data_IF_799903802231
#
_entry.id   IF_799903802231
#
_cell.length_a   1.000
_cell.length_b   1.000
_cell.length_c   1.000
_cell.angle_alpha   90.00
_cell.angle_beta   90.00
_cell.angle_gamma   90.00
#
_symmetry.space_group_name_H-M   'P 1'
#
loop_
_entity.id
_entity.type
_entity.pdbx_description
1 polymer ?
#
# COMPACT_ATOMS: atom_id res chain seq x y z
N UNK A 1 -3.76 21.57 -21.91
CA UNK A 1 -4.86 21.29 -21.48
C UNK A 1 -5.67 20.49 -21.14
N UNK A 2 -5.16 19.29 -20.71
CA UNK A 2 -6.38 18.93 -20.32
C UNK A 2 -6.88 18.55 -18.90
N UNK A 3 -6.16 18.76 -17.93
CA UNK A 3 -6.96 19.31 -16.46
C UNK A 3 -7.47 20.15 -16.15
N UNK A 4 -7.46 21.44 -16.65
CA UNK A 4 -8.13 22.00 -16.03
C UNK A 4 -9.23 22.09 -15.73
N UNK A 5 -10.22 21.23 -16.14
CA UNK A 5 -11.29 21.02 -15.56
C UNK A 5 -11.47 20.61 -13.84
N UNK A 6 -10.20 19.57 -13.72
CA UNK A 6 -10.25 19.16 -12.33
C UNK A 6 -9.76 20.11 -11.44
N UNK A 7 -9.21 21.67 -11.90
CA UNK A 7 -9.18 22.77 -10.91
C UNK A 7 -7.15 22.31 -10.95
N UNK A 8 -6.88 21.48 -11.84
CA UNK A 8 -5.34 21.57 -11.51
C UNK A 8 -4.50 22.67 -12.82
N UNK A 9 -4.00 23.85 -12.83
CA UNK A 9 -4.19 25.04 -13.32
C UNK A 9 -2.62 25.41 -13.18
N UNK A 10 -1.86 26.40 -13.64
CA UNK A 10 -0.48 27.21 -13.83
C UNK A 10 -0.55 27.37 -11.78
N UNK A 11 -1.15 27.83 -11.22
CA UNK A 11 -1.01 27.96 -9.96
C UNK A 11 -0.83 27.33 -8.89
N UNK A 12 -1.29 26.23 -9.24
CA UNK A 12 -1.02 24.26 -8.45
C UNK A 12 0.58 24.28 -8.35
N UNK A 13 1.01 24.33 -9.94
CA UNK A 13 2.31 24.24 -9.98
C UNK A 13 3.06 25.19 -9.49
N UNK A 14 2.33 26.59 -9.65
CA UNK A 14 3.71 27.73 -8.87
C UNK A 14 3.96 26.73 -7.11
N UNK A 15 2.74 27.06 -6.98
CA UNK A 15 2.45 26.58 -5.59
C UNK A 15 3.53 25.70 -5.02
N UNK A 16 3.35 24.24 -5.73
CA UNK A 16 4.28 22.90 -5.57
C UNK A 16 5.83 23.61 -5.80
N UNK A 17 6.09 24.33 -6.89
CA UNK A 17 7.31 24.64 -7.13
C UNK A 17 8.00 25.54 -6.28
N UNK A 18 7.19 26.77 -5.35
CA UNK A 18 7.44 27.15 -4.44
C UNK A 18 8.13 26.50 -3.16
N UNK A 19 7.36 25.44 -3.25
CA UNK A 19 7.03 24.81 -1.55
C UNK A 19 8.47 23.59 -1.82
N UNK A 20 8.61 23.00 -3.28
CA UNK A 20 10.08 22.57 -3.92
C UNK A 20 10.83 23.13 -3.56
N UNK A 21 11.32 23.83 -3.81
CA UNK A 21 12.84 25.11 -3.76
C UNK A 21 12.84 25.74 -2.52
N UNK A 22 11.82 26.08 -2.06
CA UNK A 22 11.60 26.92 -0.70
C UNK A 22 12.16 28.39 -1.28
N UNK A 23 10.92 28.70 -2.77
CA UNK A 23 11.32 30.14 -3.06
C UNK A 23 9.89 30.99 -3.16
N UNK A 24 9.72 32.18 -2.98
CA UNK A 24 8.75 33.08 -3.19
C UNK A 24 8.25 33.24 -4.84
N UNK A 25 9.00 33.14 -5.85
CA UNK A 25 8.71 33.79 -6.86
C UNK A 25 9.17 33.33 -7.71
N UNK A 26 8.01 32.17 -8.57
CA UNK A 26 8.03 31.19 -9.44
C UNK A 26 6.90 31.20 -10.65
N UNK A 27 7.90 31.50 -12.09
CA UNK A 27 6.69 31.61 -13.21
C UNK A 27 6.73 30.09 -14.02
N UNK A 28 5.57 29.49 -14.90
CA UNK A 28 5.87 28.80 -15.21
C UNK A 28 5.86 29.59 -16.33
N UNK A 29 6.51 28.63 -17.32
CA UNK A 29 6.54 28.86 -18.97
C UNK A 29 6.09 27.96 -20.15
N UNK A 30 6.39 26.66 -19.31
CA UNK A 30 5.50 25.66 -20.16
C UNK A 30 5.22 24.33 -19.25
N UNK A 31 4.00 23.70 -19.67
CA UNK A 31 3.87 22.60 -18.73
C UNK A 31 2.35 21.71 -19.48
N UNK A 32 3.04 20.58 -19.14
CA UNK A 32 2.28 19.15 -20.39
C UNK A 32 1.82 18.35 -19.01
N UNK A 33 0.73 17.74 -19.14
CA UNK A 33 0.43 16.38 -18.35
C UNK A 33 -0.33 15.66 -19.00
N UNK A 34 0.08 14.11 -18.81
CA UNK A 34 -0.70 13.59 -19.15
C UNK A 34 -1.27 11.97 -18.24
N UNK A 35 -2.24 11.72 -18.46
CA UNK A 35 -2.73 10.64 -17.80
C UNK A 35 -2.11 9.68 -17.66
N UNK A 36 -1.84 8.38 -16.86
CA UNK A 36 -1.16 7.50 -16.85
C UNK A 36 -1.61 6.52 -15.86
N UNK A 37 -3.13 6.20 -15.60
CA UNK A 37 -4.25 5.50 -15.08
C UNK A 37 -4.60 4.25 -16.03
N UNK A 38 -3.63 3.17 -15.52
CA UNK A 38 -4.15 2.37 -16.36
C UNK A 38 -5.73 1.71 -15.80
N UNK A 39 -6.54 1.33 -17.02
CA UNK A 39 -7.82 0.53 -16.65
C UNK A 39 -7.40 -0.59 -15.88
N UNK A 40 -7.82 -0.92 -14.35
CA UNK A 40 -8.10 -2.25 -13.85
C UNK A 40 -6.70 -2.25 -12.65
N UNK A 41 -6.33 -1.04 -12.53
CA UNK A 41 -4.71 -0.67 -11.31
C UNK A 41 -5.35 0.13 -10.65
N UNK A 42 -5.73 1.50 -11.01
CA UNK A 42 -5.49 2.64 -10.58
C UNK A 42 -7.19 2.72 -9.84
N UNK A 43 -7.81 2.02 -8.24
CA UNK A 43 -9.54 2.32 -8.68
C UNK A 43 -9.42 3.21 -7.60
N UNK A 44 -8.40 3.75 -7.07
CA UNK A 44 -9.07 4.74 -6.12
C UNK A 44 -8.31 6.19 -6.47
N UNK A 45 -7.83 6.55 -7.23
CA UNK A 45 -7.11 7.63 -8.02
C UNK A 45 -6.61 8.15 -9.35
N UNK A 46 -7.05 8.87 -10.10
CA UNK A 46 -6.65 9.04 -10.99
C UNK A 46 -5.22 9.94 -10.94
N UNK A 47 -4.06 9.34 -11.91
CA UNK A 47 -2.59 10.18 -12.01
C UNK A 47 -2.14 10.40 -13.37
N UNK A 48 -1.76 11.43 -12.86
CA UNK A 48 -1.05 12.49 -14.12
C UNK A 48 0.15 12.28 -13.93
N UNK A 49 1.15 12.24 -14.84
CA UNK A 49 2.76 13.12 -15.26
C UNK A 49 3.23 14.27 -15.99
N UNK A 50 3.79 14.85 -14.94
CA UNK A 50 3.48 15.96 -15.34
C UNK A 50 5.08 16.92 -15.47
N UNK A 51 5.28 17.30 -17.00
CA UNK A 51 6.21 17.88 -17.11
C UNK A 51 6.37 19.55 -17.03
N UNK A 52 7.24 20.03 -16.59
CA UNK A 52 7.12 21.81 -15.84
C UNK A 52 8.20 22.12 -16.57
N UNK A 53 8.28 23.30 -17.14
CA UNK A 53 9.30 24.36 -17.43
C UNK A 53 9.10 25.33 -16.74
N UNK A 54 9.96 25.88 -15.90
CA UNK A 54 9.64 26.97 -14.82
C UNK A 54 10.69 28.06 -14.87
N UNK A 55 10.72 29.19 -14.49
CA UNK A 55 11.65 30.54 -14.01
C UNK A 55 11.79 30.73 -13.08
N UNK A 56 12.59 30.81 -12.28
CA UNK A 56 12.55 31.50 -10.76
C UNK A 56 12.89 32.53 -10.35
N UNK A 57 12.22 33.90 -10.28
CA UNK A 57 12.20 35.14 -10.35
C UNK A 57 12.69 36.09 -9.08
N UNK A 58 13.30 36.36 -9.22
CA UNK A 58 14.32 37.66 -7.81
C UNK A 58 13.14 38.66 -7.60
N UNK A 59 12.97 38.98 -6.56
CA UNK A 59 12.79 40.18 -5.82
C UNK A 59 12.44 41.64 -7.00
N UNK A 60 13.46 41.71 -7.79
CA UNK A 60 13.57 42.81 -8.63
C UNK A 60 12.55 42.49 -10.50
N UNK A 61 12.13 41.28 -9.99
CA UNK A 61 11.71 40.52 -11.62
C UNK A 61 12.77 40.60 -12.69
N UNK A 62 13.76 40.08 -11.94
CA UNK A 62 14.73 39.36 -13.04
C UNK A 62 14.80 37.99 -13.47
N UNK A 63 14.78 36.92 -14.21
CA UNK A 63 14.86 35.51 -14.28
C UNK A 63 16.28 35.27 -13.65
N UNK A 64 16.26 34.40 -12.45
CA UNK A 64 17.50 33.62 -11.65
C UNK A 64 18.02 32.42 -12.75
N UNK A 65 16.90 31.48 -12.61
CA UNK A 65 17.39 30.32 -13.07
C UNK A 65 16.32 29.60 -13.78
N UNK A 66 16.35 28.89 -15.18
CA UNK A 66 15.21 28.74 -15.76
C UNK A 66 15.24 26.88 -15.45
N UNK A 67 14.49 25.94 -15.46
CA UNK A 67 14.48 24.56 -15.36
C UNK A 67 13.34 23.84 -15.37
N UNK A 68 13.24 22.75 -15.83
CA UNK A 68 12.01 21.42 -15.95
C UNK A 68 12.42 20.62 -14.95
N UNK A 69 11.04 20.20 -14.43
CA UNK A 69 11.06 18.85 -13.60
C UNK A 69 10.15 17.88 -14.04
N UNK A 70 10.16 17.08 -13.70
CA UNK A 70 8.29 15.96 -13.80
C UNK A 70 7.95 15.96 -12.28
N UNK A 71 6.87 16.06 -12.36
CA UNK A 71 6.10 15.40 -11.56
C UNK A 71 4.81 14.71 -11.12
N UNK A 72 4.46 13.99 -10.47
CA UNK A 72 3.29 13.19 -10.46
C UNK A 72 2.09 14.21 -9.92
N UNK A 73 0.96 13.56 -10.43
CA UNK A 73 -0.25 14.44 -9.54
C UNK A 73 -1.29 12.94 -9.63
N UNK A 74 -1.98 13.51 -8.52
CA UNK A 74 -2.95 12.80 -7.76
C UNK A 74 -4.35 12.98 -7.50
N UNK A 75 -4.68 12.52 -7.99
CA UNK A 75 -5.99 13.24 -7.93
C UNK A 75 -7.58 12.19 -7.65
N UNK A 76 -8.80 12.81 -6.76
CA UNK A 76 -10.25 11.81 -6.86
C UNK A 76 -10.33 10.96 -8.29
N UNK A 77 -11.05 9.84 -8.24
CA UNK A 77 -11.30 9.15 -9.39
C UNK A 77 -12.29 10.72 -9.92
N UNK A 78 -12.22 10.24 -11.59
CA UNK A 78 -13.12 10.65 -12.36
C UNK A 78 -14.27 9.98 -12.32
N UNK A 79 -14.53 8.37 -12.15
CA UNK A 79 -15.66 8.45 -11.53
C UNK A 79 -16.47 8.15 -10.63
N UNK A 80 -17.83 8.34 -10.88
CA UNK A 80 -18.63 8.93 -9.13
C UNK A 80 -18.53 7.78 -8.43
N UNK A 81 -18.65 6.27 -8.73
CA UNK A 81 -18.67 5.18 -7.16
C UNK A 81 -17.40 4.98 -6.57
N UNK A 82 -15.99 5.32 -7.67
CA UNK A 82 -14.79 4.99 -7.28
C UNK A 82 -14.97 6.55 -6.16
N UNK A 83 -15.11 7.95 -7.01
CA UNK A 83 -15.26 8.86 -6.09
C UNK A 83 -15.51 8.89 -4.49
N UNK A 84 -16.69 8.23 -4.86
CA UNK A 84 -17.63 8.18 -3.31
C UNK A 84 -17.27 7.38 -2.33
N UNK A 85 -16.55 6.27 -2.89
CA UNK A 85 -15.94 4.96 -1.95
C UNK A 85 -14.95 6.10 -1.23
N UNK A 86 -14.28 6.17 -1.99
CA UNK A 86 -12.80 7.19 -1.23
C UNK A 86 -12.78 8.35 -0.48
N UNK A 87 -14.40 8.82 -0.79
CA UNK A 87 -14.85 10.02 0.11
C UNK A 87 -14.96 9.23 1.24
N UNK A 88 -16.35 8.30 1.05
CA UNK A 88 -16.49 7.37 2.48
C UNK A 88 -14.98 7.17 3.25
N UNK A 89 -14.00 6.89 3.06
CA UNK A 89 -12.97 6.00 3.37
C UNK A 89 -11.97 7.34 3.99
N UNK A 90 -12.47 8.64 3.39
CA UNK A 90 -11.42 9.70 3.79
C UNK A 90 -9.69 9.25 3.41
N UNK A 91 -9.70 8.60 2.21
CA UNK A 91 -8.34 7.94 1.85
C UNK A 91 -7.02 8.91 1.44
N UNK A 92 -7.76 10.14 0.98
CA UNK A 92 -7.05 11.19 0.10
C UNK A 92 -6.33 12.12 1.16
N UNK A 93 -7.48 12.13 2.72
CA UNK A 93 -6.81 13.01 3.61
C UNK A 93 -5.70 12.34 4.74
N UNK A 94 -6.32 11.01 4.32
CA UNK A 94 -5.22 9.95 5.50
C UNK A 94 -3.86 10.34 4.32
N UNK A 95 -3.41 10.21 3.20
CA UNK A 95 -3.33 10.36 3.06
C UNK A 95 -1.76 11.24 2.47
N UNK A 96 -2.26 12.65 2.07
CA UNK A 96 -2.40 13.69 2.88
C UNK A 96 -1.38 13.97 3.77
N UNK A 97 -2.29 13.57 4.99
CA UNK A 97 -1.64 14.13 6.23
C UNK A 97 -0.39 12.63 6.67
N UNK A 98 -0.71 11.63 5.95
CA UNK A 98 0.53 11.30 6.36
C UNK A 98 1.83 11.70 5.38
N UNK A 99 1.84 11.98 3.79
CA UNK A 99 2.75 12.43 3.57
C UNK A 99 3.35 14.49 3.91
N UNK A 100 2.32 14.94 4.27
CA UNK A 100 2.62 16.08 5.04
C UNK A 100 3.28 15.72 6.60
N UNK A 101 2.87 15.31 7.19
CA UNK A 101 2.96 15.62 8.74
C UNK A 101 3.69 14.62 9.00
N UNK A 102 3.82 13.16 8.60
CA UNK A 102 4.17 11.82 8.87
C UNK A 102 5.88 11.64 8.43
N UNK A 103 5.59 11.85 7.30
CA UNK A 103 6.71 10.93 6.45
C UNK A 103 8.30 12.16 6.24
N UNK A 104 8.04 13.27 6.58
CA UNK A 104 9.39 13.89 6.88
C UNK A 104 9.27 13.96 7.99
N UNK A 105 8.55 14.03 9.05
CA UNK A 105 9.42 14.20 10.49
C UNK A 105 10.04 12.48 10.56
N UNK A 106 10.11 11.18 9.93
CA UNK A 106 10.23 10.26 9.84
C UNK A 106 11.59 10.34 9.17
N UNK A 107 11.24 10.88 7.98
CA UNK A 107 12.77 11.35 7.32
C UNK A 107 13.95 11.37 8.29
N UNK A 108 13.54 12.96 8.49
CA UNK A 108 14.46 13.64 9.88
C UNK A 108 14.72 12.82 11.29
N UNK A 109 14.19 11.97 11.46
CA UNK A 109 14.45 11.21 12.90
C UNK A 109 14.88 9.69 12.33
N UNK A 110 14.96 9.12 11.16
CA UNK A 110 15.82 7.90 10.94
C UNK A 110 16.95 7.89 9.88
N UNK A 111 16.69 9.37 9.14
CA UNK A 111 18.05 9.70 8.20
C UNK A 111 17.71 8.96 6.82
N UNK A 112 16.63 8.90 7.05
CA UNK A 112 15.94 7.61 5.11
C UNK A 112 14.98 8.10 4.73
N UNK A 113 14.98 8.29 3.60
CA UNK A 113 13.52 8.88 2.73
C UNK A 113 13.00 7.20 2.83
N UNK A 114 11.46 7.34 2.52
CA UNK A 114 10.74 5.80 2.72
C UNK A 114 9.77 5.80 1.89
N UNK A 115 9.34 7.38 1.18
CA UNK A 115 8.37 7.66 0.59
C UNK A 115 8.64 8.86 -0.45
N UNK A 116 7.93 9.14 -1.60
CA UNK A 116 8.14 10.71 -2.21
C UNK A 116 7.99 11.91 -1.52
N UNK A 117 8.83 12.62 -1.84
CA UNK A 117 8.38 14.10 -1.48
C UNK A 117 6.92 15.17 -1.65
N UNK A 118 6.49 15.45 -1.22
CA UNK A 118 5.51 15.69 -0.99
C UNK A 118 5.42 17.70 -1.59
N UNK A 119 5.30 17.50 -2.75
CA UNK A 119 5.45 19.28 -3.40
C UNK A 119 4.16 20.08 -3.13
N UNK A 120 3.08 19.97 -3.56
CA UNK A 120 1.78 20.59 -2.91
C UNK A 120 0.86 19.29 -2.45
N UNK A 121 -0.33 19.85 -1.87
CA UNK A 121 -1.49 19.00 -1.08
C UNK A 121 -2.72 20.31 -0.96
N UNK A 122 -3.91 19.75 -1.12
CA UNK A 122 -5.28 20.33 -1.08
C UNK A 122 -6.18 19.02 -1.00
N UNK A 123 -7.41 19.42 -0.14
CA UNK A 123 -8.42 19.25 -0.17
C UNK A 123 -9.59 19.53 -0.71
N UNK A 124 -9.37 20.62 -1.27
CA UNK A 124 -10.25 21.49 -2.06
C UNK A 124 -9.64 22.30 -3.43
N UNK A 125 -9.98 21.46 -4.67
CA UNK A 125 -10.13 20.27 -4.66
C UNK A 125 -9.29 19.60 -4.36
N UNK A 126 -9.38 17.92 -4.10
CA UNK A 126 -8.06 16.79 -3.79
C UNK A 126 -7.35 16.47 -4.46
N UNK A 127 -6.16 17.34 -4.43
CA UNK A 127 -4.87 17.10 -5.27
C UNK A 127 -3.34 16.83 -4.82
N UNK A 128 -2.80 16.22 -4.81
CA UNK A 128 -1.53 15.82 -4.22
C UNK A 128 -0.39 16.40 -5.78
N UNK A 129 0.90 16.81 -5.41
CA UNK A 129 1.54 17.00 -6.26
C UNK A 129 3.18 16.82 -5.70
N UNK A 130 3.21 15.77 -6.15
CA UNK A 130 4.57 14.53 -5.55
C UNK A 130 5.88 14.56 -6.65
N UNK A 131 6.98 13.81 -6.10
CA UNK A 131 8.19 13.72 -6.73
C UNK A 131 8.22 13.07 -7.85
N UNK A 132 7.99 13.05 -9.08
CA UNK A 132 8.59 11.67 -10.05
C UNK A 132 9.48 10.49 -9.69
N UNK A 133 9.17 9.48 -8.83
CA UNK A 133 10.37 8.60 -8.36
C UNK A 133 11.18 7.58 -9.77
N UNK A 134 10.49 7.78 -11.28
CA UNK A 134 11.28 6.95 -12.28
C UNK A 134 12.17 7.84 -13.05
N UNK A 135 12.06 9.27 -12.77
CA UNK A 135 13.38 10.29 -13.29
C UNK A 135 14.81 9.85 -12.15
N UNK A 136 14.24 9.01 -10.90
CA UNK A 136 15.32 8.61 -10.00
C UNK A 136 15.92 6.95 -10.32
N UNK A 137 15.42 6.83 -11.66
CA UNK A 137 15.43 5.28 -11.55
C UNK A 137 14.48 3.88 -11.01
N UNK A 138 13.96 4.88 -10.25
CA UNK A 138 12.99 3.69 -9.36
C UNK A 138 12.00 3.36 -10.41
N UNK A 139 11.73 1.64 -10.04
CA UNK A 139 11.42 0.98 -10.84
C UNK A 139 10.02 0.34 -10.21
N UNK A 140 8.87 -0.26 -10.40
CA UNK A 140 7.81 -1.34 -10.14
C UNK A 140 8.35 -2.61 -10.57
N UNK A 141 8.54 -3.56 -9.29
CA UNK A 141 8.54 -5.35 -9.74
C UNK A 141 7.05 -5.87 -10.75
N UNK A 142 7.27 -7.01 -11.19
CA UNK A 142 5.91 -8.23 -11.52
C UNK A 142 5.23 -8.21 -10.81
N UNK A 143 4.23 -7.62 -10.08
CA UNK A 143 3.47 -8.13 -9.44
C UNK A 143 3.05 -9.98 -9.74
N UNK A 144 3.14 -10.38 -10.98
CA UNK A 144 3.22 -11.92 -10.53
C UNK A 144 3.88 -12.84 -10.62
N UNK A 145 5.31 -11.99 -10.83
CA UNK A 145 5.87 -12.97 -10.21
C UNK A 145 6.77 -12.95 -9.19
N UNK A 146 6.22 -12.29 -8.20
CA UNK A 146 6.83 -11.98 -6.71
C UNK A 146 8.01 -11.10 -6.48
N UNK A 147 8.42 -11.25 -5.49
CA UNK A 147 9.75 -10.37 -5.78
C UNK A 147 10.56 -11.93 -4.91
N UNK A 148 12.45 -11.35 -5.40
CA UNK A 148 13.53 -12.20 -4.88
C UNK A 148 13.28 -11.90 -3.39
N UNK A 149 14.20 -12.62 -3.04
CA UNK A 149 14.59 -13.05 -2.04
C UNK A 149 15.60 -11.53 -0.93
N UNK A 150 16.07 -11.08 -2.12
CA UNK A 150 17.14 -9.43 -1.62
C UNK A 150 16.05 -8.42 -1.90
N UNK A 151 15.27 -8.46 -2.66
CA UNK A 151 13.84 -7.76 -2.75
C UNK A 151 13.19 -7.77 -1.51
N UNK A 152 13.13 -8.89 -1.26
CA UNK A 152 12.09 -8.61 0.12
C UNK A 152 12.97 -8.46 1.09
N UNK A 153 14.13 -8.79 1.44
CA UNK A 153 15.28 -8.31 2.61
C UNK A 153 14.82 -6.71 2.85
N UNK A 154 15.62 -5.98 1.51
CA UNK A 154 15.54 -4.85 1.57
C UNK A 154 13.60 -3.96 1.74
N UNK A 155 12.81 -4.54 1.13
CA UNK A 155 11.50 -3.90 1.45
C UNK A 155 11.22 -4.26 2.84
N UNK A 156 11.59 -5.21 3.80
CA UNK A 156 11.30 -5.68 4.95
C UNK A 156 11.94 -4.64 6.33
N UNK A 157 13.15 -4.58 5.73
CA UNK A 157 14.19 -3.43 6.88
C UNK A 157 13.35 -1.94 6.26
N UNK A 158 13.38 -1.99 5.03
CA UNK A 158 12.17 -0.20 5.00
C UNK A 158 10.93 0.07 5.44
N UNK A 159 10.23 -1.00 5.63
CA UNK A 159 9.02 -1.39 6.51
C UNK A 159 9.82 -1.12 8.45
N UNK A 160 10.40 -2.05 8.33
CA UNK A 160 10.61 -1.83 9.57
C UNK A 160 11.33 -0.35 10.32
N UNK A 161 12.19 0.69 9.22
CA UNK A 161 12.52 1.77 9.61
C UNK A 161 11.20 2.48 9.45
N UNK A 162 10.31 2.65 8.69
CA UNK A 162 9.37 2.97 8.64
C UNK A 162 7.93 2.82 10.18
N UNK A 163 8.47 1.76 10.39
CA UNK A 163 7.74 1.53 11.63
C UNK A 163 8.47 1.74 12.58
N UNK A 164 9.76 1.52 12.60
CA UNK A 164 10.44 2.82 13.99
C UNK A 164 10.47 4.03 14.13
N UNK A 165 10.56 4.94 12.79
CA UNK A 165 9.98 6.14 12.74
C UNK A 165 8.98 6.58 13.14
N UNK A 166 7.88 5.50 12.90
CA UNK A 166 6.71 6.00 13.37
C UNK A 166 6.06 6.11 15.08
N UNK A 167 7.01 5.23 15.54
CA UNK A 167 6.83 4.95 17.04
C UNK A 167 7.56 6.63 17.55
N UNK A 168 8.74 7.14 17.31
CA UNK A 168 9.81 8.31 17.48
C UNK A 168 8.42 9.00 17.23
N UNK A 169 7.57 9.46 16.20
CA UNK A 169 6.46 10.43 15.70
C UNK A 169 5.64 10.19 17.02
N UNK A 170 5.35 9.21 17.36
CA UNK A 170 3.89 8.79 18.31
C UNK A 170 4.44 9.10 19.80
N UNK A 171 5.91 8.62 20.01
CA UNK A 171 6.54 9.75 21.22
C UNK A 171 6.84 11.44 21.37
N UNK A 172 6.76 11.82 20.55
CA UNK A 172 6.58 13.03 20.33
C UNK A 172 5.59 13.86 19.67
N UNK A 173 4.45 13.44 19.57
CA UNK A 173 3.41 13.66 18.68
C UNK A 173 2.26 12.68 18.61
N UNK A 174 1.56 12.24 19.79
CA UNK A 174 1.00 11.13 20.10
C UNK A 174 -0.59 11.88 19.08
N UNK A 175 -0.96 13.12 19.19
CA UNK A 175 -2.11 13.76 18.61
C UNK A 175 -1.99 13.21 17.36
N UNK A 176 -1.33 13.17 16.39
CA UNK A 176 -0.90 12.75 15.02
C UNK A 176 -1.53 11.46 14.56
N UNK A 177 -1.56 10.54 15.67
CA UNK A 177 -2.08 8.86 15.17
C UNK A 177 -3.61 8.56 15.52
N UNK A 178 -4.36 9.33 16.37
CA UNK A 178 -5.53 10.08 16.07
C UNK A 178 -6.52 9.79 14.83
N UNK A 179 -5.38 10.21 13.70
CA UNK A 179 -5.97 10.14 12.64
C UNK A 179 -6.14 9.34 11.85
N UNK A 180 -5.19 7.88 12.13
CA UNK A 180 -5.16 6.69 11.73
C UNK A 180 -5.62 5.43 12.49
N UNK A 181 -6.49 6.02 13.19
CA UNK A 181 -7.00 4.68 14.14
C UNK A 181 -8.20 4.29 13.38
N UNK A 182 -8.55 4.66 12.63
CA UNK A 182 -9.92 4.19 11.70
C UNK A 182 -9.40 4.20 10.50
N UNK A 183 -8.37 4.08 9.59
CA UNK A 183 -7.29 3.70 8.56
C UNK A 183 -7.69 2.49 8.37
N UNK A 184 -7.52 1.76 7.68
CA UNK A 184 -7.27 0.53 6.88
C UNK A 184 -7.95 0.43 5.55
N UNK A 185 -7.67 -1.13 4.74
CA UNK A 185 -8.32 -1.57 3.72
C UNK A 185 -9.87 -1.94 4.11
N UNK A 186 -10.15 -2.63 5.27
CA UNK A 186 -11.58 -2.96 6.06
C UNK A 186 -11.60 -2.20 7.25
N UNK A 187 -11.80 -0.65 6.89
CA UNK A 187 -12.38 0.08 8.18
C UNK A 187 -14.00 0.16 8.77
N UNK A 188 -14.22 0.59 9.50
CA UNK A 188 -15.71 0.72 9.93
C UNK A 188 -16.80 1.13 8.58
N UNK A 189 -16.03 2.23 8.01
CA UNK A 189 -16.35 2.90 6.67
C UNK A 189 -16.50 2.01 5.07
N UNK A 190 -16.17 0.84 5.27
CA UNK A 190 -15.51 -0.35 4.36
C UNK A 190 -17.61 -0.16 3.46
N UNK A 191 -16.97 -0.12 2.50
CA UNK A 191 -18.46 -0.22 1.16
C UNK A 191 -18.94 -2.09 1.48
N UNK A 192 -20.42 -1.76 1.36
CA UNK A 192 -20.86 -3.57 1.32
C UNK A 192 -20.05 -3.75 0.25
N UNK A 193 -20.54 -3.55 -0.83
CA UNK A 193 -19.81 -3.67 -2.29
C UNK A 193 -18.52 -4.76 -1.69
N UNK A 194 -17.52 -3.94 -1.09
CA UNK A 194 -16.25 -4.76 -0.93
C UNK A 194 -16.52 -6.07 0.28
N UNK A 195 -17.39 -5.94 0.95
CA UNK A 195 -18.02 -6.44 2.10
C UNK A 195 -18.25 -7.71 1.62
N UNK A 196 -19.05 -7.92 0.66
CA UNK A 196 -19.82 -8.85 -0.34
C UNK A 196 -19.38 -9.57 -1.06
N UNK A 197 -17.97 -8.92 -2.25
CA UNK A 197 -17.21 -9.16 -2.50
C UNK A 197 -15.89 -10.46 -1.88
N UNK A 198 -15.75 -10.23 -0.98
CA UNK A 198 -15.07 -11.03 0.46
C UNK A 198 -15.39 -12.35 0.23
N UNK A 199 -16.85 -12.38 0.62
CA UNK A 199 -17.48 -13.43 1.11
C UNK A 199 -18.13 -14.25 -0.05
N UNK A 200 -18.28 -14.07 -1.37
CA UNK A 200 -18.65 -14.46 -2.53
C UNK A 200 -17.28 -14.97 -3.29
N UNK A 201 -15.99 -14.34 -2.81
CA UNK A 201 -14.48 -14.61 -3.56
C UNK A 201 -14.65 -16.70 -2.83
N UNK A 202 -14.13 -16.06 -1.34
CA UNK A 202 -14.44 -17.11 -0.05
C UNK A 202 -14.87 -18.66 -0.42
N UNK A 203 -16.73 -18.36 -1.06
CA UNK A 203 -17.50 -19.25 -1.56
C UNK A 203 -17.07 -20.05 -2.67
N UNK A 204 -16.61 -18.96 -3.57
CA UNK A 204 -16.43 -19.77 -5.42
C UNK A 204 -15.14 -20.36 -5.31
N UNK A 205 -13.80 -19.96 -4.12
CA UNK A 205 -12.89 -20.64 -4.24
C UNK A 205 -12.76 -21.69 -3.96
N UNK A 206 -13.67 -22.12 -2.84
CA UNK A 206 -13.73 -22.94 -1.51
C UNK A 206 -14.63 -23.91 -2.72
N UNK A 207 -15.36 -23.48 -3.31
CA UNK A 207 -16.11 -24.74 -4.22
C UNK A 207 -15.45 -25.24 -5.42
N UNK A 208 -14.59 -24.48 -5.95
CA UNK A 208 -13.91 -24.92 -6.75
C UNK A 208 -12.10 -26.06 -6.65
N UNK A 209 -11.65 -25.24 -5.28
CA UNK A 209 -10.68 -26.11 -4.77
C UNK A 209 -11.26 -27.50 -4.16
N UNK A 210 -12.36 -27.83 -3.52
CA UNK A 210 -13.51 -28.78 -3.95
C UNK A 210 -13.17 -29.61 -4.43
N UNK A 211 -13.10 -29.88 -5.99
CA UNK A 211 -13.22 -30.53 -7.28
C UNK A 211 -11.46 -31.06 -7.51
N UNK A 212 -10.25 -30.15 -6.53
CA UNK A 212 -9.33 -31.16 -6.72
C UNK A 212 -9.15 -31.90 -6.35
N UNK A 213 -7.67 -33.39 -6.89
CA UNK A 213 -7.46 -33.90 -6.68
C UNK A 213 -6.54 -33.93 -5.38
N UNK A 214 -6.03 -32.24 -5.10
CA UNK A 214 -5.08 -32.56 -3.58
C UNK A 214 -5.84 -32.54 -2.06
N UNK A 215 -5.79 -33.48 -1.73
CA UNK A 215 -6.69 -34.20 -0.80
C UNK A 215 -5.89 -32.93 0.38
N UNK A 216 -5.28 -32.45 0.35
CA UNK A 216 -4.41 -31.33 1.58
C UNK A 216 -5.74 -29.93 1.06
N UNK A 217 -5.70 -29.87 -0.18
CA UNK A 217 -6.38 -28.71 -0.88
C UNK A 217 -7.66 -28.46 -0.17
N UNK A 218 -8.36 -29.95 -0.70
CA UNK A 218 -9.78 -30.68 -0.62
C UNK A 218 -10.53 -30.21 0.64
N UNK A 219 -9.48 -30.56 1.88
CA UNK A 219 -9.75 -30.51 3.24
C UNK A 219 -9.94 -29.18 3.75
N UNK A 220 -9.66 -27.92 3.37
CA UNK A 220 -9.27 -26.83 3.45
C UNK A 220 -10.71 -26.22 3.10
N UNK A 221 -10.75 -26.90 2.18
CA UNK A 221 -12.02 -26.26 1.21
C UNK A 221 -13.28 -26.06 2.02
N UNK A 222 -14.27 -26.74 3.10
CA UNK A 222 -14.87 -26.78 4.07
C UNK A 222 -14.74 -25.71 4.97
N UNK A 223 -13.55 -25.32 5.20
CA UNK A 223 -13.08 -24.15 6.25
C UNK A 223 -12.90 -22.94 5.29
N UNK A 224 -12.91 -22.69 4.22
CA UNK A 224 -12.53 -21.76 3.47
C UNK A 224 -13.87 -21.11 3.60
N UNK A 225 -15.18 -21.74 2.86
CA UNK A 225 -15.75 -21.69 2.87
C UNK A 225 -17.01 -21.35 4.10
N UNK A 226 -16.74 -22.05 5.18
CA UNK A 226 -17.10 -21.65 6.74
C UNK A 226 -16.92 -20.56 6.89
N UNK A 227 -15.98 -20.09 6.83
CA UNK A 227 -15.39 -18.72 7.12
C UNK A 227 -15.74 -17.51 6.34
N UNK A 228 -16.10 -17.57 4.71
CA UNK A 228 -16.89 -16.36 4.43
C UNK A 228 -18.06 -16.18 5.30
N UNK A 229 -18.83 -16.78 6.12
CA UNK A 229 -20.04 -16.66 6.87
C UNK A 229 -19.58 -15.29 8.01
N UNK A 230 -18.28 -15.24 8.32
CA UNK A 230 -17.58 -14.52 9.18
C UNK A 230 -16.07 -13.47 8.75
N UNK A 231 -15.99 -13.19 7.94
CA UNK A 231 -14.99 -12.77 7.26
C UNK A 231 -14.60 -11.47 7.31
N UNK A 232 -16.06 -10.68 7.40
CA UNK A 232 -15.91 -8.98 7.33
C UNK A 232 -16.08 -9.05 9.07
N UNK A 233 -16.76 -9.16 10.11
CA UNK A 233 -16.40 -8.62 11.46
C UNK A 233 -15.00 -9.18 11.63
N UNK A 234 -14.57 -10.73 11.28
CA UNK A 234 -12.82 -10.59 11.68
C UNK A 234 -11.48 -9.83 11.18
N UNK A 235 -12.31 -9.40 9.69
CA UNK A 235 -11.60 -8.66 8.98
C UNK A 235 -11.28 -7.06 9.67
N UNK A 236 -12.28 -6.75 10.21
CA UNK A 236 -12.52 -5.23 10.73
C UNK A 236 -12.12 -5.78 12.19
N UNK A 237 -11.94 -6.71 12.88
CA UNK A 237 -11.11 -6.88 14.46
C UNK A 237 -9.87 -6.52 14.02
N UNK A 238 -8.90 -7.22 13.24
CA UNK A 238 -7.61 -7.24 12.56
C UNK A 238 -7.51 -5.76 12.76
N UNK A 239 -7.73 -4.83 12.43
CA UNK A 239 -7.78 -3.00 12.54
C UNK A 239 -7.31 -2.62 13.86
N UNK A 240 -8.66 -3.53 15.07
CA UNK A 240 -8.47 -2.96 16.04
C UNK A 240 -7.36 -2.63 16.82
N UNK A 241 -7.38 -1.07 17.48
CA UNK A 241 -6.12 -0.78 18.27
C UNK A 241 -6.11 -1.52 19.79
N UNK A 242 -4.79 -2.18 19.60
CA UNK A 242 -4.72 -2.55 21.22
C UNK A 242 -3.70 -2.01 22.07
N UNK A 243 -3.78 -1.88 23.22
CA UNK A 243 -3.09 -0.54 23.64
C UNK A 243 -1.68 -1.51 24.71
N UNK A 244 -2.24 -3.01 24.83
CA UNK A 244 -1.53 -3.58 25.25
C UNK A 244 -0.64 -4.70 24.33
N UNK A 245 -0.34 -3.94 23.37
CA UNK A 245 0.45 -4.43 21.76
C UNK A 245 1.36 -3.35 21.30
N UNK A 246 2.59 -3.89 21.07
CA UNK A 246 3.16 -2.67 20.15
C UNK A 246 2.87 -2.23 18.54
N UNK A 247 2.26 -1.13 19.00
CA UNK A 247 1.97 -0.45 17.87
C UNK A 247 2.19 0.68 17.29
N UNK A 248 2.61 0.69 15.83
CA UNK A 248 3.06 1.66 14.92
C UNK A 248 2.10 2.03 13.88
N UNK A 249 2.60 3.18 13.21
CA UNK A 249 1.81 3.69 11.69
C UNK A 249 2.29 2.74 10.74
N UNK A 250 1.37 2.00 10.06
CA UNK A 250 1.61 1.43 9.38
C UNK A 250 1.04 1.63 8.02
N UNK A 251 1.93 1.33 6.98
CA UNK A 251 1.88 1.83 5.27
C UNK A 251 0.42 1.36 4.97
N UNK A 252 -0.09 -0.21 5.12
CA UNK A 252 -1.78 -0.57 5.30
C UNK A 252 -2.15 -0.83 3.74
N UNK A 253 -0.97 -0.80 3.25
CA UNK A 253 -1.25 -1.43 1.48
C UNK A 253 0.05 -1.60 0.90
N UNK A 254 1.39 -2.47 1.48
CA UNK A 254 2.37 -2.75 1.10
C UNK A 254 2.72 -3.82 0.21
N UNK A 255 2.18 -3.46 -0.80
CA UNK A 255 2.44 -4.84 -1.37
C UNK A 255 3.10 -4.29 -3.12
N UNK A 256 3.34 -5.01 -3.88
CA UNK A 256 4.38 -5.04 -5.23
C UNK A 256 4.65 -3.39 -5.49
N UNK A 257 3.26 -3.21 -6.30
CA UNK A 257 2.75 -1.74 -6.54
C UNK A 257 2.73 -0.79 -6.09
N UNK A 258 3.10 -0.97 -5.17
CA UNK A 258 3.61 0.06 -4.06
C UNK A 258 4.92 0.34 -3.23
N UNK A 259 5.74 -0.85 -4.39
CA UNK A 259 7.48 -0.69 -3.85
C UNK A 259 7.95 -0.30 -5.14
N UNK A 260 8.81 0.82 -4.72
CA UNK A 260 9.51 0.64 -6.21
C UNK A 260 11.14 1.01 -5.48
N UNK A 261 11.53 0.22 -6.85
CA UNK A 261 13.05 -0.22 -6.53
C UNK A 261 13.97 0.66 -7.47
N UNK A 262 15.31 0.90 -7.10
CA UNK A 262 16.48 0.61 -8.07
C UNK A 262 17.12 -0.42 -7.77
N UNK A 263 17.94 -0.82 -8.91
CA UNK A 263 18.67 -1.75 -9.05
C UNK A 263 19.93 -1.15 -9.37
N UNK A 264 20.94 -2.59 -9.33
CA UNK A 264 22.01 -2.42 -10.12
C UNK A 264 22.41 -2.87 -11.50
N UNK A 265 23.33 -3.08 -12.32
CA UNK A 265 23.69 -4.11 -13.42
C UNK A 265 22.99 -5.04 -13.38
N UNK A 266 23.15 -5.64 -12.66
CA UNK A 266 22.72 -7.42 -12.05
C UNK A 266 21.17 -7.50 -11.98
N UNK A 267 20.33 -6.74 -11.29
CA UNK A 267 18.83 -6.37 -11.01
C UNK A 267 19.05 -6.71 -9.53
N UNK A 268 20.12 -6.77 -8.83
CA UNK A 268 19.95 -6.53 -7.17
C UNK A 268 19.73 -5.12 -6.89
N UNK A 269 18.60 -5.03 -5.87
CA UNK A 269 18.03 -4.09 -5.49
C UNK A 269 19.09 -2.88 -4.76
N UNK A 270 19.17 -1.81 -4.54
CA UNK A 270 20.25 -0.73 -4.21
C UNK A 270 19.20 -0.16 -3.55
N UNK A 271 18.07 0.26 -3.61
CA UNK A 271 17.57 1.33 -2.98
C UNK A 271 15.99 0.99 -3.20
N UNK A 272 15.26 1.71 -2.04
CA UNK A 272 13.56 1.23 -2.03
C UNK A 272 12.75 2.32 -1.84
N UNK A 273 11.71 2.64 -1.97
CA UNK A 273 10.59 3.57 -1.38
C UNK A 273 9.04 3.13 -1.83
N UNK A 274 8.46 3.63 -0.67
CA UNK A 274 6.91 3.24 -0.64
C UNK A 274 6.24 4.46 -1.54
N UNK A 275 4.94 3.93 -2.22
CA UNK A 275 4.56 5.11 -2.50
C UNK A 275 2.60 4.48 -2.38
N UNK A 276 2.05 5.20 -2.19
CA UNK A 276 0.56 5.42 -2.21
C UNK A 276 0.19 4.88 -0.19
N UNK A 277 -0.22 5.64 0.12
CA UNK A 277 -0.50 5.75 1.97
C UNK A 277 -1.39 6.30 2.10
N UNK A 278 -2.15 6.24 1.44
CA UNK A 278 -3.71 6.07 1.24
C UNK A 278 -4.40 5.09 2.26
N UNK A 279 -3.83 3.96 2.95
CA UNK A 279 -4.62 2.98 3.82
C UNK A 279 -3.61 3.04 5.05
N UNK A 280 -2.92 4.12 5.17
CA UNK A 280 -2.18 4.09 6.47
C UNK A 280 -3.27 3.80 7.69
N UNK A 281 -2.72 3.09 8.73
CA UNK A 281 -3.55 2.75 10.25
C UNK A 281 -2.64 2.36 11.17
N UNK A 282 -2.71 3.11 12.36
CA UNK A 282 -2.01 2.94 13.62
C UNK A 282 -2.89 1.53 14.33
N UNK A 283 -2.05 0.17 14.65
CA UNK A 283 -2.19 -0.83 14.97
C UNK A 283 -0.64 -1.30 15.24
N UNK A 284 -1.16 -2.83 15.48
CA UNK A 284 -0.21 -3.70 15.25
C UNK A 284 0.82 -3.84 14.00
N UNK A 285 1.94 -3.94 13.88
CA UNK A 285 2.72 -4.37 12.55
C UNK A 285 2.84 -5.32 12.01
N UNK A 286 1.35 -6.20 12.80
CA UNK A 286 1.14 -7.73 11.83
C UNK A 286 0.45 -7.48 10.61
N UNK A 287 -0.10 -6.23 10.67
CA UNK A 287 -0.59 -5.66 9.38
C UNK A 287 -0.19 -5.93 8.02
N UNK A 288 1.24 -4.83 7.90
CA UNK A 288 2.27 -5.07 6.85
C UNK A 288 2.69 -6.20 6.68
N UNK A 289 3.04 -6.67 7.88
CA UNK A 289 4.00 -7.84 7.65
C UNK A 289 3.11 -9.08 7.12
N UNK A 290 2.17 -9.05 7.47
CA UNK A 290 0.75 -10.28 6.83
C UNK A 290 0.48 -9.75 5.71
N UNK A 291 0.38 -8.69 5.00
CA UNK A 291 0.23 -8.08 3.81
C UNK A 291 1.14 -8.65 2.52
N UNK A 292 2.58 -7.90 3.43
CA UNK A 292 3.76 -8.19 2.53
C UNK A 292 4.15 -9.78 2.16
N UNK A 293 3.95 -10.67 3.56
CA UNK A 293 4.62 -12.26 3.76
C UNK A 293 3.51 -12.94 2.78
N UNK A 294 1.88 -12.24 2.72
CA UNK A 294 1.12 -13.28 1.76
C UNK A 294 1.52 -13.08 0.55
N UNK A 295 1.33 -11.74 -0.06
CA UNK A 295 1.58 -11.15 -1.16
C UNK A 295 2.71 -11.43 -2.13
N UNK A 296 4.15 -10.54 -1.18
CA UNK A 296 5.01 -9.96 -2.11
C UNK A 296 6.29 -11.07 -2.84
N UNK A 297 6.35 -12.30 -1.90
CA UNK A 297 7.41 -12.62 -2.15
C UNK A 297 7.37 -14.09 -3.38
N UNK A 298 8.44 -14.26 -4.08
CA UNK A 298 7.88 -14.77 -4.73
C UNK A 298 7.81 -16.52 -4.33
N UNK A 299 7.70 -17.13 -5.60
CA UNK A 299 6.61 -18.97 -5.37
C UNK A 299 8.02 -19.50 -4.54
N UNK A 300 8.88 -20.12 -4.54
CA UNK A 300 10.15 -20.70 -4.01
C UNK A 300 10.48 -19.65 -2.61
N UNK A 301 10.29 -18.43 -2.22
CA UNK A 301 10.90 -18.72 -0.66
C UNK A 301 9.64 -18.68 -0.07
N UNK A 302 8.09 -17.85 -0.82
CA UNK A 302 6.91 -18.22 0.05
C UNK A 302 6.49 -18.55 1.07
N UNK A 303 6.45 -18.45 2.16
CA UNK A 303 6.41 -18.94 3.43
C UNK A 303 7.88 -19.68 4.08
N UNK A 304 8.25 -20.39 3.50
CA UNK A 304 9.59 -21.39 3.88
C UNK A 304 11.21 -19.84 4.34
N UNK A 305 10.95 -18.88 3.87
CA UNK A 305 11.50 -17.66 4.53
C UNK A 305 10.93 -16.72 5.19
N UNK A 306 9.37 -17.07 5.87
CA UNK A 306 8.93 -15.89 6.62
C UNK A 306 9.55 -15.79 7.41
N UNK A 307 10.15 -16.62 8.86
CA UNK A 307 10.96 -16.82 10.14
C UNK A 307 12.13 -15.44 9.58
N UNK A 308 13.00 -15.91 8.87
CA UNK A 308 13.96 -15.31 8.21
C UNK A 308 13.92 -13.74 7.87
N UNK A 309 12.83 -13.37 7.14
CA UNK A 309 11.90 -11.90 7.28
C UNK A 309 11.85 -11.36 8.06
N UNK A 310 10.97 -12.25 9.40
CA UNK A 310 10.17 -11.40 10.92
C UNK A 310 11.80 -11.43 11.54
N UNK A 311 12.65 -11.86 11.17
CA UNK A 311 14.41 -12.17 11.90
C UNK A 311 14.68 -10.52 11.33
N UNK A 312 14.78 -10.07 10.15
CA UNK A 312 15.55 -8.81 9.51
C UNK A 312 14.75 -7.71 10.02
N UNK A 313 13.11 -7.87 9.98
CA UNK A 313 12.15 -6.70 10.77
C UNK A 313 12.35 -6.73 11.71
N UNK A 314 13.04 -7.55 12.65
CA UNK A 314 12.83 -7.03 14.39
C UNK A 314 14.53 -6.69 14.56
N UNK A 315 15.26 -7.30 13.97
CA UNK A 315 16.54 -6.46 14.04
C UNK A 315 17.03 -5.07 13.13
N UNK A 316 16.55 -5.05 12.45
CA UNK A 316 16.24 -3.40 12.49
C UNK A 316 15.14 -2.62 12.66
N UNK A 317 14.15 -2.85 12.91
CA UNK A 317 13.41 -2.26 13.88
C UNK A 317 14.29 -2.16 14.98
N UNK A 318 14.93 -2.91 15.82
CA UNK A 318 15.70 -2.54 17.23
C UNK A 318 16.91 -1.50 17.26
N UNK A 319 17.56 -1.95 16.11
CA UNK A 319 18.50 -1.33 15.63
C UNK A 319 18.07 0.41 15.13
N UNK A 320 16.97 0.16 14.40
CA UNK A 320 16.49 1.89 14.39
C UNK A 320 16.05 2.58 15.22
N UNK A 321 15.27 1.88 16.00
CA UNK A 321 14.30 2.67 17.44
C UNK A 321 15.51 2.36 18.17
N UNK A 322 17.09 2.00 18.50
CA UNK A 322 17.80 2.57 19.26
C UNK A 322 18.65 3.56 19.19
N UNK A 323 18.98 3.39 17.40
CA UNK A 323 19.89 4.34 17.19
C UNK A 323 18.70 6.35 16.84
N UNK A 324 17.72 6.33 17.17
CA UNK A 324 16.99 6.73 17.06
C UNK A 324 16.47 7.61 18.34
N UNK A 325 16.39 6.39 19.58
CA UNK A 325 16.63 7.31 21.21
C UNK A 325 15.07 6.70 21.36
N UNK A 326 14.31 5.98 20.83
CA UNK A 326 12.81 5.39 20.94
C UNK A 326 13.15 4.94 22.63
N UNK A 327 11.34 5.55 23.78
CA UNK A 327 11.66 5.39 25.13
C UNK A 327 10.89 3.71 24.74
N UNK A 328 10.01 3.35 24.11
CA UNK A 328 9.48 2.40 23.48
C UNK A 328 10.26 1.45 23.26
N UNK A 329 9.91 0.28 23.92
CA UNK A 329 10.78 -0.90 23.29
C UNK A 329 10.41 -1.81 21.99
N UNK A 330 11.03 -2.71 21.89
CA UNK A 330 10.39 -3.39 20.12
C UNK A 330 9.83 -4.33 20.91
N UNK A 331 9.07 -5.23 20.18
CA UNK A 331 8.61 -6.66 20.43
C UNK A 331 9.26 -7.71 20.72
N UNK A 332 9.47 -8.88 21.13
CA UNK A 332 10.18 -9.86 21.25
C UNK A 332 9.84 -10.84 20.28
N UNK A 333 10.65 -11.52 19.43
CA UNK A 333 9.48 -12.30 18.33
C UNK A 333 8.71 -13.19 18.76
N UNK A 334 8.81 -13.66 20.19
CA UNK A 334 7.35 -14.63 20.67
C UNK A 334 5.69 -13.64 20.47
N UNK A 335 6.15 -12.46 20.86
CA UNK A 335 5.25 -11.34 21.04
C UNK A 335 5.00 -11.12 19.38
N UNK A 336 5.79 -10.65 18.26
CA UNK A 336 5.86 -10.94 17.13
C UNK A 336 4.72 -11.74 16.76
N UNK A 337 5.14 -12.97 16.31
CA UNK A 337 4.28 -14.12 16.14
C UNK A 337 3.07 -14.07 16.64
N UNK A 338 2.80 -13.79 18.17
CA UNK A 338 1.52 -14.00 19.01
C UNK A 338 0.39 -12.78 18.26
N UNK A 339 1.43 -11.65 17.30
CA UNK A 339 0.07 -10.81 16.65
C UNK A 339 -0.19 -10.96 15.92
N UNK A 340 0.80 -11.37 15.30
CA UNK A 340 0.62 -12.24 13.49
C UNK A 340 -0.67 -13.25 13.68
N UNK A 341 -0.19 -14.47 14.50
CA UNK A 341 -1.29 -15.51 14.65
C UNK A 341 -2.97 -14.49 15.14
N UNK A 342 -2.71 -13.56 16.15
CA UNK A 342 -4.01 -13.31 16.54
C UNK A 342 -4.75 -12.54 14.87
N UNK A 343 -4.01 -12.09 13.93
CA UNK A 343 -4.36 -11.28 13.21
C UNK A 343 -5.00 -12.09 12.09
N UNK A 344 -4.31 -13.60 11.84
CA UNK A 344 -4.81 -14.29 11.19
C UNK A 344 -5.54 -14.84 9.46
N UNK A 345 -6.29 -14.41 10.10
CA UNK A 345 -7.70 -14.25 8.95
C UNK A 345 -7.07 -12.76 8.12
N UNK A 346 -6.38 -12.12 8.44
CA UNK A 346 -5.82 -10.69 7.84
C UNK A 346 -5.13 -11.81 6.02
N UNK A 347 -4.40 -12.68 6.73
CA UNK A 347 -3.57 -13.55 5.57
C UNK A 347 -4.67 -13.85 4.04
N UNK A 348 -5.45 -14.68 5.51
CA UNK A 348 -6.49 -15.23 4.30
C UNK A 348 -7.29 -13.94 3.02
N UNK A 349 -7.61 -12.55 3.57
CA UNK A 349 -7.51 -11.57 3.02
C UNK A 349 -6.51 -11.15 1.85
N UNK A 350 -5.62 -11.25 2.43
CA UNK A 350 -3.91 -10.51 1.37
C UNK A 350 -4.17 -12.04 0.53
N UNK A 351 -4.09 -12.81 1.23
CA UNK A 351 -3.13 -13.99 -0.20
C UNK A 351 -4.22 -14.72 -0.64
N UNK A 352 -5.51 -15.06 -0.16
CA UNK A 352 -6.19 -15.78 -0.70
C UNK A 352 -7.86 -14.93 -2.15
N UNK A 353 -7.99 -13.93 -0.91
CA UNK A 353 -8.68 -13.31 -1.73
C UNK A 353 -7.97 -12.08 -2.66
N UNK A 354 -7.34 -11.29 -2.42
CA UNK A 354 -6.45 -10.27 -2.92
C UNK A 354 -5.84 -10.45 -4.12
N UNK A 355 -4.59 -11.31 -3.14
CA UNK A 355 -3.57 -11.99 -3.76
C UNK A 355 -3.89 -13.11 -5.38
N UNK A 356 -4.97 -13.82 -5.03
CA UNK A 356 -5.54 -14.86 -6.14
C UNK A 356 -6.34 -13.81 -7.23
N UNK A 357 -6.84 -12.61 -6.76
CA UNK A 357 -7.43 -11.94 -7.92
C UNK A 357 -6.24 -10.58 -8.19
N UNK A 358 -5.29 -10.61 -8.06
CA UNK A 358 -4.10 -10.20 -8.29
C UNK A 358 -3.32 -11.11 -9.89
N UNK A 359 -3.78 -11.87 -9.19
CA UNK A 359 -2.61 -13.42 -10.18
C UNK A 359 -3.81 -13.75 -11.34
N UNK A 360 -5.39 -13.41 -11.70
CA UNK A 360 -5.81 -13.46 -12.89
C UNK A 360 -5.90 -12.68 -13.97
N UNK A 361 -5.95 -13.40 -14.84
CA UNK A 361 -5.70 -13.12 -16.31
C UNK A 361 -6.64 -11.16 -16.40
N UNK A 362 -5.53 -10.58 -17.67
CA UNK A 362 -6.19 -9.29 -17.41
C UNK A 362 -7.27 -8.96 -18.14
N UNK A 363 -8.32 -10.39 -18.83
CA UNK A 363 -9.06 -10.25 -19.61
C UNK A 363 -10.63 -10.77 -18.34
N UNK A 364 -10.08 -11.36 -17.55
CA UNK A 364 -10.83 -12.04 -16.80
C UNK A 364 -10.88 -10.74 -15.05
N UNK A 365 -10.08 -9.56 -15.45
CA UNK A 365 -10.06 -8.47 -14.05
C UNK A 365 -11.49 -7.61 -14.14
N UNK A 366 -12.04 -7.79 -13.19
CA UNK A 366 -13.04 -6.80 -12.99
C UNK A 366 -13.01 -5.81 -11.92
N UNK A 367 -13.28 -4.21 -12.39
CA UNK A 367 -13.51 -3.26 -11.23
C UNK A 367 -14.39 -3.34 -10.27
N UNK A 368 -14.41 -2.49 -9.23
CA UNK A 368 -15.70 -2.35 -8.16
C UNK A 368 -17.34 -2.47 -9.00
N UNK A 369 -16.94 -1.32 -10.01
CA UNK A 369 -18.26 -0.85 -10.49
C UNK A 369 -18.96 -2.24 -11.07
N UNK A 370 -18.15 -3.17 -11.97
CA UNK A 370 -18.49 -4.31 -12.45
C UNK A 370 -19.02 -5.25 -11.40
N UNK A 371 -18.60 -5.47 -10.06
CA UNK A 371 -19.31 -6.35 -9.28
C UNK A 371 -20.70 -5.51 -8.52
N UNK A 372 -20.63 -3.84 -8.18
CA UNK A 372 -21.95 -3.30 -7.73
C UNK A 372 -23.04 -3.80 -9.04
N UNK A 373 -22.57 -3.85 -10.88
CA UNK A 373 -23.48 -3.87 -11.66
C UNK A 373 -24.18 -5.63 -11.81
N UNK A 374 -23.19 -6.77 -11.30
CA UNK A 374 -23.13 -7.50 -11.08
C UNK A 374 -24.43 -8.09 -9.82
N UNK A 375 -24.99 -7.35 -9.05
CA UNK A 375 -25.39 -7.41 -7.44
C UNK A 375 -24.77 -8.10 -6.84
N UNK A 376 -23.61 -7.80 -6.41
CA UNK A 376 -22.58 -8.67 -5.52
C UNK A 376 -21.71 -9.78 -5.86
N UNK A 377 -22.22 -10.02 -6.98
CA UNK A 377 -21.52 -11.73 -7.52
C UNK A 377 -20.25 -10.87 -8.39
N UNK A 378 -19.09 -12.07 -8.45
CA UNK A 378 -17.90 -12.01 -9.07
C UNK A 378 -18.00 -12.67 -10.42
N UNK A 379 -17.68 -12.58 -11.62
CA UNK A 379 -17.77 -13.30 -12.50
C UNK A 379 -15.85 -13.83 -12.86
N UNK A 380 -14.95 -12.86 -11.15
CA UNK A 380 -13.68 -13.52 -11.80
C UNK A 380 -13.15 -15.07 -11.61
N UNK A 381 -12.53 -15.93 -12.46
CA UNK A 381 -12.09 -16.99 -12.16
C UNK A 381 -10.80 -17.18 -11.93
N UNK A 382 -10.20 -16.76 -10.81
CA UNK A 382 -9.31 -16.49 -10.37
C UNK A 382 -7.97 -18.14 -10.95
N UNK A 383 -9.14 -19.37 -11.20
CA UNK A 383 -7.70 -20.19 -11.44
C UNK A 383 -8.22 -20.77 -12.90
N UNK A 384 -8.58 -19.42 -13.53
CA UNK A 384 -8.57 -20.04 -15.37
C UNK A 384 -6.73 -19.54 -15.50
N UNK A 385 -6.02 -18.81 -14.03
CA UNK A 385 -4.19 -18.73 -14.18
C UNK A 385 -3.41 -19.68 -13.66
N UNK A 386 -3.35 -20.78 -14.43
CA UNK A 386 -2.42 -22.26 -14.38
C UNK A 386 -1.35 -21.32 -13.16
N UNK A 387 -0.65 -20.43 -13.25
CA UNK A 387 0.19 -19.48 -11.67
C UNK A 387 -0.98 -19.87 -10.48
N UNK A 388 -1.91 -18.90 -10.52
CA UNK A 388 -2.58 -18.91 -9.38
C UNK A 388 -2.91 -20.62 -9.10
N UNK A 389 -3.24 -21.48 -9.81
CA UNK A 389 -3.61 -22.78 -9.25
C UNK A 389 -2.62 -23.54 -8.66
N UNK A 390 -1.00 -23.48 -8.84
CA UNK A 390 0.56 -23.92 -8.55
C UNK A 390 0.06 -23.33 -7.33
N UNK A 391 0.13 -21.61 -7.30
CA UNK A 391 0.53 -20.96 -6.04
C UNK A 391 -0.66 -21.34 -4.95
N UNK A 392 -1.50 -21.78 -5.50
CA UNK A 392 -2.97 -21.99 -4.20
C UNK A 392 -2.70 -23.13 -3.95
N UNK A 393 -2.20 -24.46 -4.36
CA UNK A 393 -1.67 -26.04 -3.78
C UNK A 393 -0.43 -25.86 -3.06
N UNK A 394 0.11 -24.61 -3.44
CA UNK A 394 1.65 -23.95 -2.15
C UNK A 394 0.64 -23.95 -0.60
N UNK A 395 -0.25 -22.50 -0.93
CA UNK A 395 -0.67 -21.60 0.03
C UNK A 395 -1.38 -22.80 0.95
N UNK A 396 -2.50 -23.23 0.27
CA UNK A 396 -3.72 -23.64 1.57
C UNK A 396 -3.28 -24.83 2.63
N UNK A 397 -2.63 -25.63 1.99
CA UNK A 397 -2.12 -26.38 2.86
C UNK A 397 -1.49 -26.04 4.15
N UNK A 398 -0.35 -24.73 3.77
CA UNK A 398 0.32 -24.16 4.57
C UNK A 398 -0.11 -23.61 5.59
N UNK A 399 -1.28 -22.84 5.29
CA UNK A 399 -2.48 -21.92 6.01
C UNK A 399 -3.16 -22.92 6.59
N UNK A 400 -3.77 -24.10 6.72
CA UNK A 400 -4.46 -24.94 7.57
C UNK A 400 -3.76 -25.58 8.62
N UNK A 401 -2.89 -25.72 8.13
CA UNK A 401 -1.26 -26.42 9.03
C UNK A 401 -1.12 -25.33 10.29
N UNK A 402 -0.89 -24.18 9.97
CA UNK A 402 -0.91 -22.92 10.85
C UNK A 402 -1.95 -22.60 11.16
N UNK A 403 -3.40 -22.92 11.32
CA UNK A 403 -4.59 -22.69 11.64
C UNK A 403 -5.15 -21.77 11.24
N UNK A 404 -5.11 -21.17 10.13
CA UNK A 404 -5.69 -19.59 9.81
C UNK A 404 -6.94 -20.07 8.70
N UNK A 405 -7.34 -21.16 8.75
CA UNK A 405 -8.78 -21.25 9.00
C UNK A 405 -9.92 -21.22 9.74
N UNK A 406 -8.89 -21.62 11.07
CA UNK A 406 -9.77 -21.75 12.27
C UNK A 406 -10.48 -20.42 12.99
#
# INVERSE_FOLDING_TARGET
>A
MEINHLGINEHVFEKALRRKFSVENVKILENTCCCISDVGTNFLSDLYEASIRYAIISNNGETKYEGSVSAIIKTEPSNEISRDIVRKQDLFAIELKFLRDVLPRIRETVDCQLGPSLWYGSTNPHVLVMENLKERGFIMKDRQKGLSFEHCCLAIERIAKLHAGSVAVNEKNPEIMEHFKNGGIVSTKCPVTFSKLMEVSLVRIGNQIKQWSDERCVRAADKIIKLSETILPRCMDVYKYDFDEFCVLNHGDSWINNMMFVENEKGQPIDFLLVDYQMAVYTSPAIDLLYFLNICPEYDIKYDKDDYFLKIYLDTLEETMKSISCKRKPPTMQQLKAAIHKRRVYAILSGIILYLRMMANKEDTEGFQKVEELTYETIMDVFKNPDAVKLTHKMIPIMDERGYFD
#
